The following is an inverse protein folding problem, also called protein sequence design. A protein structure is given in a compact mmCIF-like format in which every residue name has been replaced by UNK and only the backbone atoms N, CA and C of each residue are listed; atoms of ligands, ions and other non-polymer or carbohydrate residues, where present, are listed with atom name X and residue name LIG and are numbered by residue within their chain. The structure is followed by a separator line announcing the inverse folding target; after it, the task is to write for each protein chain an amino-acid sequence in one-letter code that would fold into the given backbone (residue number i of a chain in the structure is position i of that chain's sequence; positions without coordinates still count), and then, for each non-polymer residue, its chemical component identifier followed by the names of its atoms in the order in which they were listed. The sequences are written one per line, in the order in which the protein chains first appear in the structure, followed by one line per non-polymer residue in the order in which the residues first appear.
data_IF_572615293312
#
_entry.id   IF_572615293312
#
_cell.length_a   1.000
_cell.length_b   1.000
_cell.length_c   1.000
_cell.angle_alpha   90.00
_cell.angle_beta   90.00
_cell.angle_gamma   90.00
#
_symmetry.space_group_name_H-M   'P 1'
#
loop_
_entity.id
_entity.type
_entity.pdbx_description
1 polymer ?
#
# COMPACT_ATOMS: atom_id res chain seq x y z
N UNK A 1 -9.68 -6.37 -40.95
CA UNK A 1 -8.95 -5.43 -40.03
C UNK A 1 -8.39 -6.28 -39.05
N UNK A 2 -9.27 -7.74 -38.54
CA UNK A 2 -9.05 -8.56 -37.79
C UNK A 2 -7.88 -9.80 -37.92
N UNK A 3 -6.95 -10.01 -38.85
CA UNK A 3 -6.83 -11.01 -39.32
C UNK A 3 -5.50 -11.43 -38.32
N UNK A 4 -4.79 -10.94 -37.43
CA UNK A 4 -3.65 -11.57 -36.75
C UNK A 4 -4.43 -11.40 -35.10
N UNK A 5 -5.60 -11.51 -35.18
CA UNK A 5 -5.95 -11.88 -33.53
C UNK A 5 -5.64 -12.92 -32.84
N UNK A 6 -5.38 -14.47 -33.59
CA UNK A 6 -4.54 -15.88 -32.82
C UNK A 6 -3.89 -16.28 -34.61
N UNK A 7 -3.09 -16.57 -34.10
CA UNK A 7 -1.56 -16.81 -35.08
C UNK A 7 -0.67 -18.47 -34.56
N UNK A 8 -0.59 -19.43 -35.49
CA UNK A 8 0.08 -20.21 -35.06
C UNK A 8 1.88 -20.15 -35.89
N UNK A 9 2.27 -20.71 -34.79
CA UNK A 9 3.91 -20.83 -35.07
C UNK A 9 4.79 -20.61 -36.60
N UNK A 10 4.05 -21.64 -37.69
CA UNK A 10 4.11 -21.84 -39.21
C UNK A 10 3.70 -20.03 -39.76
N UNK A 11 2.89 -19.49 -39.35
CA UNK A 11 2.19 -18.29 -39.73
C UNK A 11 3.15 -17.32 -38.94
N UNK A 12 3.25 -17.77 -38.39
CA UNK A 12 4.30 -16.18 -37.27
C UNK A 12 5.82 -16.29 -38.14
N UNK A 13 5.97 -17.86 -38.62
CA UNK A 13 7.57 -17.32 -39.14
C UNK A 13 7.17 -17.00 -40.63
N UNK A 14 6.35 -17.26 -40.83
CA UNK A 14 5.92 -16.77 -42.80
C UNK A 14 5.82 -15.25 -42.41
N UNK A 15 5.06 -14.69 -41.68
CA UNK A 15 4.49 -13.09 -41.83
C UNK A 15 4.92 -12.09 -40.55
N UNK A 16 5.73 -12.38 -39.77
CA UNK A 16 5.84 -11.79 -38.86
C UNK A 16 6.15 -10.45 -38.95
N UNK A 17 6.50 -9.92 -40.07
CA UNK A 17 6.80 -8.16 -39.78
C UNK A 17 4.83 -7.88 -39.80
N UNK A 18 4.36 -8.16 -40.82
CA UNK A 18 2.95 -7.92 -40.72
C UNK A 18 2.14 -7.98 -39.22
N UNK A 19 2.93 -9.43 -38.54
CA UNK A 19 2.18 -9.65 -37.33
C UNK A 19 2.27 -8.52 -36.28
N UNK A 20 3.74 -8.53 -36.24
CA UNK A 20 4.25 -6.98 -35.47
C UNK A 20 3.82 -5.64 -35.65
N UNK A 21 3.45 -5.63 -37.47
CA UNK A 21 2.73 -4.44 -37.14
C UNK A 21 1.47 -4.20 -36.95
N UNK A 22 0.55 -5.52 -36.63
CA UNK A 22 -0.62 -5.95 -36.13
C UNK A 22 -0.65 -5.66 -34.56
N UNK A 23 0.23 -6.03 -34.15
CA UNK A 23 0.41 -5.97 -32.30
C UNK A 23 0.69 -5.16 -32.01
N UNK A 24 1.22 -3.56 -32.80
CA UNK A 24 1.73 -2.68 -32.48
C UNK A 24 0.51 -1.48 -32.24
N UNK A 25 -1.02 -2.54 -32.92
CA UNK A 25 -2.22 -1.92 -32.50
C UNK A 25 -2.85 -2.52 -31.81
N UNK A 26 -2.99 -4.14 -31.56
CA UNK A 26 -4.11 -5.39 -30.56
C UNK A 26 -2.87 -5.93 -30.06
N UNK A 27 -2.85 -6.53 -28.69
CA UNK A 27 -1.87 -7.68 -28.51
C UNK A 27 -2.65 -8.83 -29.42
N UNK A 28 -1.56 -9.60 -29.78
CA UNK A 28 -1.59 -10.88 -30.86
C UNK A 28 -0.74 -12.22 -30.04
N UNK A 29 -2.07 -13.32 -30.10
CA UNK A 29 -1.70 -14.18 -29.18
C UNK A 29 -1.41 -15.40 -30.35
N UNK A 30 0.32 -15.56 -29.80
CA UNK A 30 0.68 -17.19 -30.74
C UNK A 30 0.09 -18.24 -30.29
N UNK A 31 -0.11 -19.26 -30.93
CA UNK A 31 -0.63 -20.31 -30.36
C UNK A 31 0.42 -21.62 -30.90
N UNK A 32 0.76 -22.57 -29.99
CA UNK A 32 1.82 -23.53 -30.26
C UNK A 32 0.69 -25.12 -29.56
N UNK A 33 1.13 -25.90 -30.53
CA UNK A 33 0.35 -27.24 -30.27
C UNK A 33 -1.14 -26.85 -29.58
N UNK A 34 -1.81 -26.32 -30.02
CA UNK A 34 -3.23 -25.70 -29.76
C UNK A 34 -3.49 -25.06 -28.74
N UNK A 35 -2.50 -24.54 -27.76
CA UNK A 35 -2.43 -23.83 -26.62
C UNK A 35 -1.78 -22.42 -27.04
N UNK A 36 -2.46 -21.69 -26.15
CA UNK A 36 -1.61 -20.53 -26.10
C UNK A 36 -0.45 -20.47 -25.63
N UNK A 37 0.87 -19.44 -26.80
CA UNK A 37 2.04 -19.99 -26.13
C UNK A 37 2.54 -19.15 -25.69
N UNK A 38 2.54 -17.95 -26.64
CA UNK A 38 3.06 -16.23 -25.91
C UNK A 38 2.04 -15.38 -26.60
N UNK A 39 1.98 -14.11 -26.05
CA UNK A 39 1.67 -12.64 -26.52
C UNK A 39 2.70 -11.69 -27.37
N UNK A 40 2.53 -11.26 -28.45
CA UNK A 40 2.95 -10.11 -29.06
C UNK A 40 2.11 -8.55 -28.53
N UNK A 41 3.04 -8.51 -27.87
CA UNK A 41 2.26 -6.57 -27.84
C UNK A 41 2.76 -5.78 -27.71
N UNK A 42 2.59 -4.23 -28.16
CA UNK A 42 3.25 -3.36 -28.11
C UNK A 42 4.05 -2.79 -26.61
N UNK A 43 4.84 -1.92 -27.25
CA UNK A 43 5.86 -1.69 -25.56
C UNK A 43 4.89 -0.33 -24.90
N UNK A 44 3.88 0.24 -25.55
CA UNK A 44 3.14 1.02 -25.33
C UNK A 44 1.88 0.03 -24.22
N UNK A 45 1.56 -1.01 -24.50
CA UNK A 45 0.46 -2.00 -23.82
C UNK A 45 1.74 -2.92 -22.89
N UNK A 46 2.94 -3.16 -23.02
CA UNK A 46 3.47 -3.78 -21.96
C UNK A 46 4.46 -2.91 -21.04
N UNK A 47 4.62 -1.79 -21.33
CA UNK A 47 4.54 -0.75 -20.38
C UNK A 47 3.44 -0.36 -19.27
N UNK A 48 1.85 -0.16 -19.92
CA UNK A 48 1.27 0.38 -19.40
C UNK A 48 0.47 -1.67 -18.24
N UNK A 49 1.12 -2.63 -19.03
CA UNK A 49 0.95 -3.73 -17.80
C UNK A 49 1.77 -3.84 -16.57
N UNK A 50 2.82 -3.16 -16.80
CA UNK A 50 3.69 -3.05 -15.48
C UNK A 50 3.81 -1.87 -14.46
N UNK A 51 2.65 -1.27 -15.03
CA UNK A 51 2.45 -0.10 -14.08
C UNK A 51 2.60 -0.43 -12.64
N UNK A 52 3.04 1.18 -11.83
CA UNK A 52 3.33 0.87 -10.44
C UNK A 52 1.96 1.03 -9.88
N UNK A 53 1.55 0.53 -8.96
CA UNK A 53 0.94 1.40 -7.35
C UNK A 53 0.27 2.78 -7.83
N UNK A 54 1.48 3.43 -7.79
CA UNK A 54 1.38 4.89 -7.79
C UNK A 54 0.96 5.45 -9.17
N UNK A 55 0.68 5.06 -9.94
CA UNK A 55 0.30 5.22 -11.33
C UNK A 55 -1.75 4.82 -11.28
N UNK A 56 -2.02 4.54 -10.20
CA UNK A 56 -3.26 4.20 -10.11
C UNK A 56 -3.67 5.59 -9.26
N UNK A 57 -2.94 6.18 -8.73
CA UNK A 57 -3.17 7.68 -8.03
C UNK A 57 -3.15 8.63 -7.65
N UNK A 58 -4.90 9.30 -7.85
CA UNK A 58 -4.21 10.65 -7.98
C UNK A 58 -3.51 11.82 -7.59
N UNK A 59 -2.89 12.49 -8.01
CA UNK A 59 -1.51 13.11 -7.37
C UNK A 59 -2.12 14.27 -6.33
N UNK A 60 -3.65 14.75 -6.80
CA UNK A 60 -4.23 15.63 -5.82
C UNK A 60 -4.57 15.21 -4.47
N UNK A 61 -4.43 13.41 -4.51
CA UNK A 61 -5.19 12.83 -3.18
C UNK A 61 -4.48 13.40 -2.12
N UNK A 62 -5.35 13.70 -1.03
CA UNK A 62 -5.14 14.68 0.63
C UNK A 62 -3.56 13.29 0.86
N UNK A 63 -3.67 12.18 1.31
CA UNK A 63 -2.53 11.18 1.35
C UNK A 63 -1.46 11.59 0.41
N UNK A 64 -1.66 11.82 -0.50
CA UNK A 64 -0.37 12.13 -1.77
C UNK A 64 0.03 13.13 -1.16
N UNK A 65 -0.47 14.22 -1.13
CA UNK A 65 -0.09 15.51 -0.57
C UNK A 65 0.49 15.56 0.86
N UNK A 66 -0.36 14.96 1.60
CA UNK A 66 0.50 14.78 3.17
C UNK A 66 1.59 14.14 3.10
N UNK A 67 1.49 12.38 2.86
CA UNK A 67 2.30 11.87 2.97
C UNK A 67 4.85 12.15 3.24
N UNK A 68 4.52 13.43 2.50
CA UNK A 68 5.89 14.00 2.85
C UNK A 68 6.22 14.37 4.25
N UNK A 69 5.31 14.89 4.37
CA UNK A 69 5.37 15.56 6.21
C UNK A 69 4.81 14.38 7.29
N UNK A 70 4.48 13.65 7.18
CA UNK A 70 4.44 12.05 7.36
C UNK A 70 5.61 11.47 7.41
N UNK A 71 6.26 11.34 6.30
CA UNK A 71 7.49 10.76 6.51
C UNK A 71 8.64 11.76 6.72
N UNK A 72 8.58 12.80 6.84
CA UNK A 72 9.98 13.62 7.56
C UNK A 72 10.03 13.72 8.81
N UNK A 73 8.24 13.46 9.79
CA UNK A 73 7.99 12.75 11.42
C UNK A 73 8.32 12.11 11.06
N UNK A 74 8.29 11.13 10.86
CA UNK A 74 8.78 9.77 10.66
C UNK A 74 10.21 9.29 10.48
N UNK A 75 10.80 10.09 9.85
CA UNK A 75 12.48 10.28 10.01
C UNK A 75 13.06 10.98 10.86
N UNK A 76 12.62 12.12 11.31
CA UNK A 76 12.86 12.67 12.96
C UNK A 76 13.04 11.84 14.18
N UNK A 77 12.00 10.63 13.86
CA UNK A 77 11.92 9.49 15.25
C UNK A 77 12.49 8.22 14.63
N UNK A 78 13.52 8.22 13.60
CA UNK A 78 14.01 7.12 13.14
C UNK A 78 14.99 6.22 13.97
N UNK A 79 14.86 7.02 15.49
CA UNK A 79 15.82 6.11 16.40
C UNK A 79 14.65 5.07 17.30
N UNK A 80 13.75 5.63 16.84
CA UNK A 80 12.38 5.32 17.73
C UNK A 80 12.35 4.10 17.22
N UNK A 81 12.06 4.39 15.60
CA UNK A 81 11.55 2.98 14.46
C UNK A 81 13.11 1.83 14.54
N UNK A 82 14.06 2.24 14.62
CA UNK A 82 14.85 1.50 14.97
C UNK A 82 15.07 0.49 15.87
N UNK A 83 14.93 1.42 17.09
CA UNK A 83 14.47 0.11 18.05
C UNK A 83 13.12 -0.78 18.41
N UNK A 84 12.12 -0.42 17.77
CA UNK A 84 11.19 -1.12 17.22
C UNK A 84 11.79 -2.01 16.44
N UNK A 85 12.31 -1.91 15.01
CA UNK A 85 12.46 -2.71 14.60
C UNK A 85 13.27 -3.90 14.72
N UNK A 86 14.18 -3.86 16.04
CA UNK A 86 15.23 -4.94 16.56
C UNK A 86 14.22 -5.67 17.51
N UNK A 87 12.81 -5.40 17.85
CA UNK A 87 11.99 -5.92 19.15
C UNK A 87 11.99 -7.47 18.04
N UNK A 88 12.73 -8.33 19.19
CA UNK A 88 12.30 -9.87 18.33
C UNK A 88 10.91 -10.16 18.23
N UNK A 89 10.72 -10.60 16.64
CA UNK A 89 9.28 -11.02 16.08
C UNK A 89 8.62 -9.78 15.16
N UNK A 90 9.00 -8.64 15.19
CA UNK A 90 8.98 -7.58 14.47
C UNK A 90 9.62 -8.41 13.10
N UNK A 91 8.33 -8.19 12.21
CA UNK A 91 8.34 -8.96 10.59
C UNK A 91 7.74 -7.53 9.92
N UNK A 92 7.42 -6.73 10.26
CA UNK A 92 6.48 -5.55 9.18
C UNK A 92 7.50 -4.66 9.58
N UNK A 93 8.39 -3.79 8.79
CA UNK A 93 8.71 -2.17 9.23
C UNK A 93 7.82 -1.72 10.02
N UNK A 94 8.84 -0.94 11.23
CA UNK A 94 8.19 -0.01 12.22
C UNK A 94 7.39 0.89 11.41
N UNK A 95 7.72 2.18 10.56
CA UNK A 95 7.59 2.99 9.83
C UNK A 95 5.98 2.31 8.60
N UNK A 96 6.38 0.72 8.44
CA UNK A 96 4.84 0.44 7.32
C UNK A 96 3.88 0.39 8.73
N UNK A 97 3.89 -0.26 9.86
CA UNK A 97 3.25 -0.60 10.89
C UNK A 97 2.63 0.64 11.66
N UNK A 98 3.63 1.61 11.66
CA UNK A 98 2.57 3.28 11.94
C UNK A 98 1.92 4.15 10.80
N UNK A 99 2.33 3.72 9.24
CA UNK A 99 1.33 3.85 8.10
C UNK A 99 0.32 3.21 8.19
N UNK A 100 0.41 2.17 8.20
CA UNK A 100 -1.08 0.92 8.57
C UNK A 100 -1.93 1.81 9.75
N UNK A 101 -1.39 2.03 10.80
CA UNK A 101 -2.48 2.85 12.05
C UNK A 101 -2.65 4.15 11.59
N UNK A 102 -2.00 4.78 10.73
CA UNK A 102 -2.52 5.98 9.91
C UNK A 102 -3.84 5.44 9.15
N UNK A 103 -4.02 4.55 8.59
CA UNK A 103 -4.56 4.44 7.84
C UNK A 103 -5.88 3.95 8.43
N UNK A 104 -5.68 3.42 9.64
CA UNK A 104 -7.07 2.53 10.37
C UNK A 104 -7.86 3.85 10.76
N UNK A 105 -6.23 5.00 11.61
CA UNK A 105 -7.68 6.18 12.11
C UNK A 105 -8.45 6.92 10.85
N UNK A 106 -7.72 7.46 9.95
CA UNK A 106 -7.77 8.16 9.30
C UNK A 106 -9.24 7.54 8.04
N UNK A 107 -9.67 6.57 8.18
CA UNK A 107 -10.57 5.83 7.42
C UNK A 107 -11.31 4.77 8.10
N UNK A 108 -11.42 5.44 9.70
CA UNK A 108 -11.99 4.48 11.02
C UNK A 108 -12.35 2.80 10.73
N UNK A 109 -11.31 2.48 10.15
CA UNK A 109 -11.42 1.24 9.67
C UNK A 109 -11.40 0.60 11.43
N UNK A 110 -13.02 -0.10 11.66
CA UNK A 110 -13.27 -0.77 12.54
C UNK A 110 -12.30 -2.16 13.21
N UNK A 111 -11.40 -2.61 12.76
CA UNK A 111 -10.73 -4.13 12.85
C UNK A 111 -9.93 -4.07 12.15
N UNK A 112 -8.67 -4.81 13.00
CA UNK A 112 -7.33 -5.49 12.18
C UNK A 112 -7.44 -6.39 10.79
N UNK A 113 -9.24 -7.16 11.27
CA UNK A 113 -9.06 -8.03 10.00
C UNK A 113 -9.88 -6.87 8.85
N UNK A 114 -10.40 -6.00 9.07
CA UNK A 114 -10.44 -5.07 8.41
C UNK A 114 -9.11 -4.41 7.76
N UNK A 115 -8.82 -4.14 8.25
CA UNK A 115 -7.24 -3.49 7.89
C UNK A 115 -6.73 -3.98 6.99
N UNK A 116 -6.89 -5.43 7.59
CA UNK A 116 -5.75 -6.42 6.67
C UNK A 116 -6.83 -6.60 5.43
N UNK A 117 -8.07 -6.97 5.49
CA UNK A 117 -8.30 -6.99 3.86
C UNK A 117 -8.47 -5.73 2.76
N UNK A 118 -8.24 -4.71 3.66
CA UNK A 118 -8.20 -3.32 2.69
C UNK A 118 -6.68 -3.51 2.52
N UNK A 119 -5.67 -3.84 2.97
CA UNK A 119 -4.18 -3.98 2.39
C UNK A 119 -4.48 -4.91 1.20
N UNK A 120 -5.27 -5.82 0.83
CA UNK A 120 -5.18 -6.91 -0.22
C UNK A 120 -5.69 -6.43 -1.36
N UNK A 121 -6.60 -4.92 -1.30
CA UNK A 121 -7.19 -4.91 -2.31
C UNK A 121 -7.36 -3.36 -2.82
N UNK A 122 -7.08 -2.84 -1.73
CA UNK A 122 -7.40 -1.06 -1.61
C UNK A 122 -5.66 -0.75 -2.45
N UNK A 123 -5.86 -0.39 -3.84
CA UNK A 123 -4.40 0.41 -4.14
C UNK A 123 -4.06 1.53 -3.28
N UNK A 124 -4.96 1.99 -2.94
CA UNK A 124 -4.57 3.58 -2.58
C UNK A 124 -3.69 3.21 -1.31
N UNK A 125 -4.38 2.19 -0.15
CA UNK A 125 -3.80 1.85 1.06
C UNK A 125 -2.05 1.49 0.81
N UNK A 126 -2.34 -0.11 -0.33
CA UNK A 126 -0.78 -0.26 -0.33
C UNK A 126 0.13 0.58 -0.82
N UNK A 127 -0.11 1.43 -1.72
CA UNK A 127 1.04 2.93 -1.94
C UNK A 127 1.38 3.16 -0.91
N UNK A 128 0.27 3.88 0.30
CA UNK A 128 0.38 4.65 1.58
C UNK A 128 1.53 4.13 2.45
N UNK A 129 1.11 2.63 2.67
CA UNK A 129 2.12 1.35 3.47
C UNK A 129 3.62 1.37 2.61
N UNK A 130 3.48 1.46 1.32
CA UNK A 130 4.68 0.92 0.81
C UNK A 130 4.91 -0.39 -0.44
N UNK A 131 3.61 -1.03 -0.31
CA UNK A 131 3.28 -1.94 -1.04
C UNK A 131 2.90 -2.11 -2.44
N UNK A 132 3.88 -2.64 -3.25
CA UNK A 132 3.70 -3.14 -5.02
C UNK A 132 2.97 -3.26 -4.88
N UNK A 133 2.55 -3.62 -6.84
CA UNK A 133 0.91 -4.02 -6.96
C UNK A 133 0.36 -5.53 -6.40
N UNK A 134 1.58 -6.37 -6.98
CA UNK A 134 2.25 -7.87 -6.82
C UNK A 134 2.19 -7.86 -6.20
N UNK A 135 3.17 -7.56 -4.66
CA UNK A 135 3.50 -7.88 -3.55
C UNK A 135 2.29 -8.81 -2.60
N UNK A 136 2.60 -9.80 -2.14
CA UNK A 136 2.09 -10.40 -1.36
C UNK A 136 1.47 -9.39 0.70
N UNK A 137 0.27 -9.63 0.71
CA UNK A 137 0.56 -8.74 2.10
C UNK A 137 0.93 -9.61 3.08
N UNK A 138 1.56 -9.44 4.58
CA UNK A 138 2.16 -10.18 5.26
C UNK A 138 0.97 -11.00 5.99
N UNK A 139 1.13 -12.07 6.62
CA UNK A 139 -0.04 -12.84 7.35
C UNK A 139 -0.80 -11.92 7.91
N UNK A 140 -2.09 -12.17 8.38
CA UNK A 140 -2.96 -11.71 9.62
C UNK A 140 -2.01 -11.85 10.72
N UNK A 141 -1.97 -12.74 11.26
CA UNK A 141 -1.25 -13.07 12.52
C UNK A 141 0.02 -12.33 12.65
N UNK A 142 0.78 -12.09 11.62
CA UNK A 142 2.20 -11.22 11.47
C UNK A 142 1.88 -9.54 11.87
N UNK A 143 0.91 -9.03 11.19
CA UNK A 143 0.45 -7.88 11.23
C UNK A 143 -0.67 -7.62 12.51
N UNK A 144 -0.79 -8.39 12.87
CA UNK A 144 -1.50 -8.01 14.26
C UNK A 144 -0.91 -7.91 15.70
N UNK A 145 0.14 -9.26 15.48
CA UNK A 145 1.22 -9.37 16.52
C UNK A 145 2.00 -7.58 16.05
N UNK A 146 2.27 -7.22 15.38
CA UNK A 146 3.44 -6.40 14.95
C UNK A 146 2.96 -4.93 15.11
N UNK A 147 1.64 -4.89 14.62
CA UNK A 147 0.54 -3.81 15.65
C UNK A 147 0.60 -4.07 17.19
N UNK A 148 0.01 -4.58 17.39
CA UNK A 148 0.40 -5.33 18.89
C UNK A 148 1.59 -4.57 20.03
N UNK A 149 2.71 -5.15 18.74
CA UNK A 149 4.32 -4.72 19.55
C UNK A 149 4.10 -2.77 19.55
N UNK A 150 3.85 -2.37 18.37
CA UNK A 150 4.14 -0.72 18.14
C UNK A 150 3.30 -0.25 19.30
N UNK A 151 1.83 -0.80 19.25
CA UNK A 151 0.77 -0.10 20.57
C UNK A 151 1.07 -0.22 22.17
N UNK A 152 2.21 -1.08 22.05
CA UNK A 152 2.65 -1.76 23.13
C UNK A 152 4.08 -0.42 23.74
N UNK A 153 4.32 0.04 22.40
CA UNK A 153 5.40 1.29 22.93
C UNK A 153 4.43 2.66 22.87
N UNK A 154 4.99 3.17 24.50
CA UNK A 154 4.22 4.88 24.21
C UNK A 154 4.93 5.80 23.74
N UNK A 155 5.77 5.51 23.26
CA UNK A 155 6.80 6.78 22.20
C UNK A 155 5.85 6.37 20.82
N UNK A 156 5.57 5.31 20.31
CA UNK A 156 4.82 5.29 19.30
C UNK A 156 3.63 5.63 18.98
N UNK A 157 3.07 5.77 19.86
CA UNK A 157 1.13 6.22 20.20
C UNK A 157 1.73 7.96 19.82
N UNK A 158 2.69 7.89 21.02
CA UNK A 158 2.68 9.45 20.80
C UNK A 158 2.89 10.41 19.93
N UNK A 159 3.75 9.23 19.31
CA UNK A 159 4.25 10.12 17.74
C UNK A 159 2.96 10.05 16.71
N UNK A 160 2.38 8.90 16.94
CA UNK A 160 0.79 8.90 15.63
C UNK A 160 -0.44 10.08 16.49
N UNK A 161 -0.35 10.79 17.81
CA UNK A 161 -1.00 11.43 18.27
C UNK A 161 -0.10 13.04 17.14
N UNK A 162 1.39 12.86 17.41
CA UNK A 162 1.91 14.04 16.70
C UNK A 162 1.79 14.23 15.30
N UNK A 163 1.74 12.98 14.51
CA UNK A 163 1.06 13.26 13.31
C UNK A 163 -0.30 13.73 12.86
N UNK A 164 -1.16 13.40 13.82
CA UNK A 164 -2.55 13.99 13.50
C UNK A 164 -2.44 14.77 13.73
N UNK A 165 -2.15 15.57 14.89
CA UNK A 165 -2.30 17.01 15.37
C UNK A 165 -1.40 17.43 14.39
N UNK A 166 -0.46 17.62 14.06
CA UNK A 166 0.44 18.57 13.31
C UNK A 166 0.28 18.78 11.86
N UNK A 167 0.10 17.49 10.98
CA UNK A 167 -0.52 17.06 9.60
C UNK A 167 -1.67 17.17 9.33
N UNK A 168 -2.79 16.53 10.43
CA UNK A 168 -4.47 16.18 9.65
C UNK A 168 -5.42 17.31 10.59
N UNK A 169 -4.77 17.48 11.71
CA UNK A 169 -6.38 18.68 12.44
C UNK A 169 -6.37 19.91 11.86
N UNK A 170 -5.22 20.68 11.25
CA UNK A 170 -5.39 22.29 10.68
C UNK A 170 -5.75 21.75 9.23
N UNK A 171 -6.02 20.73 8.69
CA UNK A 171 -6.29 20.75 7.14
C UNK A 171 -7.52 19.86 7.33
N UNK A 172 -8.12 18.94 8.14
CA UNK A 172 -8.92 18.55 7.92
C UNK A 172 -10.74 18.80 7.27
N UNK A 173 -11.09 19.71 7.87
CA UNK A 173 -12.64 20.37 6.94
C UNK A 173 -11.79 20.47 4.96
N UNK A 174 -10.99 20.49 4.99
CA UNK A 174 -10.55 20.82 3.26
C UNK A 174 -10.75 18.81 2.52
N UNK A 175 -10.12 18.15 3.62
CA UNK A 175 -10.39 16.89 3.45
C UNK A 175 -11.15 15.73 3.41
N UNK A 176 -12.29 15.77 2.78
CA UNK A 176 -14.01 15.05 3.04
C UNK A 176 -13.74 13.67 3.14
N UNK A 177 -12.98 13.18 2.43
CA UNK A 177 -12.58 11.72 2.24
C UNK A 177 -11.57 10.89 3.44
N UNK A 178 -11.94 11.80 4.82
CA UNK A 178 -10.63 11.34 5.83
C UNK A 178 -11.96 10.99 6.58
N UNK A 179 -12.63 10.41 7.53
CA UNK A 179 -13.11 10.02 8.83
C UNK A 179 -12.40 9.38 9.56
N UNK A 180 -11.80 10.90 10.85
CA UNK A 180 -10.61 10.08 11.73
C UNK A 180 -11.34 10.05 12.91
N UNK A 181 -11.01 8.82 13.26
CA UNK A 181 -11.20 8.00 14.37
C UNK A 181 -10.38 8.66 16.01
N UNK A 182 -11.21 9.89 15.96
CA UNK A 182 -10.18 10.35 17.50
C UNK A 182 -10.37 8.98 18.60
N UNK A 183 -11.77 8.80 18.77
CA UNK A 183 -12.02 7.83 20.11
C UNK A 183 -10.78 6.60 20.24
N UNK A 184 -10.58 6.01 18.87
CA UNK A 184 -9.62 4.82 18.28
C UNK A 184 -8.33 5.10 19.37
N UNK A 185 -7.99 6.67 18.94
CA UNK A 185 -6.64 7.30 19.28
C UNK A 185 -6.30 7.50 20.48
N UNK A 186 -7.99 7.51 21.69
CA UNK A 186 -7.89 7.96 23.15
C UNK A 186 -7.97 6.85 23.53
N UNK A 187 -8.77 5.88 22.98
CA UNK A 187 -8.08 4.39 23.01
C UNK A 187 -6.71 3.80 23.46
N UNK A 188 -6.10 3.84 22.45
CA UNK A 188 -4.54 4.10 22.24
C UNK A 188 -3.80 4.76 23.77
N UNK A 189 -4.36 5.72 23.54
CA UNK A 189 -3.49 6.60 24.49
C UNK A 189 -4.02 6.19 25.70
N UNK A 190 -4.99 6.01 26.86
CA UNK A 190 -5.55 5.60 27.71
C UNK A 190 -4.70 4.02 27.82
N UNK A 191 -4.85 3.77 27.09
CA UNK A 191 -3.86 2.11 27.63
C UNK A 191 -2.89 2.41 28.38
N UNK A 192 -1.87 3.71 28.16
CA UNK A 192 -0.62 3.74 28.59
C UNK A 192 -0.76 4.65 30.27
N UNK A 193 -1.54 5.53 29.97
CA UNK A 193 -2.15 6.35 30.99
C UNK A 193 -2.62 5.49 32.15
N UNK A 194 -3.30 4.31 32.44
CA UNK A 194 -3.52 3.62 33.36
C UNK A 194 -1.99 2.97 34.44
N UNK A 195 -1.26 2.69 32.97
CA UNK A 195 -0.13 1.60 33.76
C UNK A 195 1.11 2.95 34.49
N UNK A 196 1.42 3.94 34.38
CA UNK A 196 1.76 4.68 35.06
C UNK A 196 1.22 4.99 36.60
N UNK A 197 0.02 4.67 36.66
CA UNK A 197 -0.91 5.23 38.33
C UNK A 197 -0.39 3.86 38.93
N UNK A 198 -0.17 2.56 38.22
CA UNK A 198 -0.20 1.49 38.81
C UNK A 198 0.91 1.03 39.56
N UNK A 199 2.14 1.91 39.08
CA UNK A 199 3.74 1.80 39.56
C UNK A 199 4.11 2.82 40.97
N UNK A 200 3.22 3.83 41.34
CA UNK A 200 3.47 4.66 42.57
C UNK A 200 2.64 3.76 44.04
#
# INVERSE_FOLDING_TARGET
MERYSKVGMQELDQRLSKIVEAARKKPVSVYRYGAPWVWIVSQDDWQGALKEVSSYIPPGHSLVLLRPQIDDLLDAHRELLHDLNAEPGMLIPAQTVMHILLLQLLYSVPSEQQLYEQLNYNLLFRWFVGLGLNQKVWSFNALSRDIATLLNEPRAVLLIQKIIGEVFCGALLQMPEFSLNFALLHTWLGKHACASTASN
#
